data_IF_262880134426
#
_entry.id   IF_262880134426
#
_cell.length_a   1.000
_cell.length_b   1.000
_cell.length_c   1.000
_cell.angle_alpha   90.00
_cell.angle_beta   90.00
_cell.angle_gamma   90.00
#
_symmetry.space_group_name_H-M   'P 1'
#
loop_
_entity.id
_entity.type
_entity.pdbx_description
1 polymer ?
#
# COMPACT_ATOMS: atom_id res chain seq x y z
N UNK A 1 -2.36 -8.39 -32.27
CA UNK A 1 -1.57 -8.11 -30.56
C UNK A 1 -1.03 -9.35 -29.67
N UNK A 2 0.28 -8.71 -29.24
CA UNK A 2 1.41 -9.30 -29.07
C UNK A 2 1.20 -10.06 -27.69
N UNK A 3 1.84 -11.49 -27.28
CA UNK A 3 1.80 -12.12 -26.08
C UNK A 3 2.18 -11.18 -24.99
N UNK A 4 3.07 -10.35 -25.22
CA UNK A 4 4.07 -9.44 -24.08
C UNK A 4 2.64 -8.24 -23.79
N UNK A 5 2.29 -7.67 -25.07
CA UNK A 5 1.15 -6.57 -24.79
C UNK A 5 -0.25 -7.07 -23.78
N UNK A 6 -0.53 -7.71 -24.38
CA UNK A 6 -1.66 -9.01 -23.55
C UNK A 6 -1.38 -8.74 -22.30
N UNK A 7 -0.57 -9.46 -21.94
CA UNK A 7 0.10 -10.01 -20.49
C UNK A 7 0.26 -8.28 -19.24
N UNK A 8 0.79 -7.51 -20.34
CA UNK A 8 0.82 -6.02 -19.79
C UNK A 8 -0.28 -5.49 -19.29
N UNK A 9 -0.75 -5.63 -20.48
CA UNK A 9 -2.70 -4.67 -19.86
C UNK A 9 -3.30 -5.72 -18.70
N UNK A 10 -3.14 -6.81 -18.57
CA UNK A 10 -3.75 -7.53 -17.80
C UNK A 10 -2.88 -7.59 -16.05
N UNK A 11 -1.43 -7.09 -16.35
CA UNK A 11 -0.81 -6.89 -14.83
C UNK A 11 -1.16 -5.51 -14.65
N UNK A 12 -1.46 -4.43 -15.63
CA UNK A 12 -1.96 -2.91 -15.03
C UNK A 12 -3.21 -3.40 -14.37
N UNK A 13 -4.01 -3.37 -15.10
CA UNK A 13 -5.71 -3.69 -14.61
C UNK A 13 -5.70 -4.40 -13.63
N UNK A 14 -5.11 -5.44 -13.04
CA UNK A 14 -5.43 -6.31 -12.16
C UNK A 14 -4.49 -5.47 -10.56
N UNK A 15 -3.19 -4.61 -11.32
CA UNK A 15 -3.24 -4.08 -10.17
C UNK A 15 -4.09 -2.49 -9.62
N UNK A 16 -4.27 -2.09 -11.06
CA UNK A 16 -5.73 -0.74 -10.53
C UNK A 16 -7.11 -1.41 -9.90
N UNK A 17 -7.39 -2.89 -10.22
CA UNK A 17 -8.59 -3.35 -9.38
C UNK A 17 -7.94 -3.43 -7.88
N UNK A 18 -6.71 -4.04 -7.77
CA UNK A 18 -6.27 -4.37 -6.45
C UNK A 18 -6.34 -2.97 -5.42
N UNK A 19 -5.65 -2.12 -6.42
CA UNK A 19 -5.55 -0.81 -5.64
C UNK A 19 -6.79 -0.13 -5.06
N UNK A 20 -7.54 -0.18 -6.40
CA UNK A 20 -9.16 0.62 -5.73
C UNK A 20 -10.12 -0.18 -5.28
N UNK A 21 -9.73 -1.50 -5.24
CA UNK A 21 -10.74 -2.19 -3.63
C UNK A 21 -9.83 -2.07 -2.77
N UNK A 22 -8.84 -1.97 -2.29
CA UNK A 22 -7.79 -2.06 -1.01
C UNK A 22 -8.21 -0.59 -0.44
N UNK A 23 -7.87 0.83 -1.47
CA UNK A 23 -8.19 1.77 -1.07
C UNK A 23 -9.56 2.01 -0.49
N UNK A 24 -10.60 2.08 -1.09
CA UNK A 24 -12.22 1.79 -0.64
C UNK A 24 -12.58 1.22 0.48
N UNK A 25 -11.95 -0.16 0.65
CA UNK A 25 -12.17 -0.93 1.65
C UNK A 25 -11.75 -1.10 2.98
N UNK A 26 -10.29 -0.37 3.32
CA UNK A 26 -9.60 0.13 4.36
C UNK A 26 -10.40 1.63 4.90
N UNK A 27 -10.36 1.84 3.48
CA UNK A 27 -10.98 3.62 3.77
C UNK A 27 -12.65 3.48 4.66
N UNK A 28 -13.43 2.58 3.96
CA UNK A 28 -14.43 2.30 4.68
C UNK A 28 -14.77 1.57 6.23
N UNK A 29 -13.35 0.75 6.32
CA UNK A 29 -13.45 0.73 7.45
C UNK A 29 -12.55 2.06 8.45
N UNK A 30 -11.94 2.27 8.32
CA UNK A 30 -11.30 3.23 8.80
C UNK A 30 -11.95 4.81 8.85
N UNK A 31 -12.35 5.60 8.69
CA UNK A 31 -12.99 6.71 8.41
C UNK A 31 -14.45 6.87 9.51
N UNK A 32 -15.22 5.44 9.19
CA UNK A 32 -16.38 5.80 10.14
C UNK A 32 -15.51 5.72 11.83
N UNK A 33 -14.90 4.76 12.22
CA UNK A 33 -13.93 4.46 13.06
C UNK A 33 -13.38 5.58 13.55
N UNK A 34 -12.93 6.63 13.14
CA UNK A 34 -11.95 8.11 13.54
C UNK A 34 -13.51 8.75 13.40
N UNK A 35 -14.11 8.99 12.69
CA UNK A 35 -15.35 9.61 13.13
C UNK A 35 -16.53 9.65 13.99
N UNK A 36 -16.12 7.67 14.85
CA UNK A 36 -17.09 8.08 15.92
C UNK A 36 -15.95 7.88 16.84
N UNK A 37 -14.54 7.84 17.36
CA UNK A 37 -13.52 7.86 18.21
C UNK A 37 -12.95 9.37 18.36
N UNK A 38 -12.86 10.21 17.43
CA UNK A 38 -12.25 11.36 16.64
C UNK A 38 -11.02 11.18 16.30
N UNK A 39 -10.29 11.84 16.21
CA UNK A 39 -8.93 11.87 15.03
C UNK A 39 -7.85 11.28 16.09
N UNK A 40 -7.79 10.74 17.32
CA UNK A 40 -6.48 10.35 17.73
C UNK A 40 -6.27 8.64 18.08
N UNK A 41 -8.20 8.33 17.77
CA UNK A 41 -7.85 6.45 17.53
C UNK A 41 -7.61 6.51 16.33
N UNK A 42 -6.57 7.37 15.21
CA UNK A 42 -5.95 6.57 14.15
C UNK A 42 -4.49 5.59 14.67
N UNK A 43 -4.17 5.82 16.00
CA UNK A 43 -3.04 5.42 17.01
C UNK A 43 -3.69 3.74 17.33
N UNK A 44 -5.34 3.55 17.20
CA UNK A 44 -5.28 2.64 17.59
C UNK A 44 -5.42 1.16 16.40
N UNK A 45 -4.99 1.63 15.11
CA UNK A 45 -5.15 1.13 14.02
C UNK A 45 -3.25 0.45 13.72
N UNK A 46 -2.02 1.01 14.83
CA UNK A 46 -0.45 0.81 14.84
C UNK A 46 -0.55 0.49 16.45
N UNK A 47 -0.65 0.93 17.61
CA UNK A 47 -0.14 0.68 18.57
C UNK A 47 -1.21 0.40 19.62
N UNK A 48 -2.39 0.32 19.42
CA UNK A 48 -3.69 -0.15 20.75
C UNK A 48 -3.63 -1.53 20.85
N UNK A 49 -5.29 -1.50 21.09
CA UNK A 49 -5.25 -3.38 21.38
C UNK A 49 -4.84 -4.08 20.45
N UNK A 50 -4.98 -4.12 19.63
CA UNK A 50 -3.92 -4.88 18.57
C UNK A 50 -2.43 -5.61 19.04
N UNK A 51 -1.78 -4.66 20.23
CA UNK A 51 -0.60 -5.25 20.47
C UNK A 51 -0.66 -6.04 21.66
N UNK A 52 -2.00 -6.11 22.35
CA UNK A 52 -2.26 -6.60 23.77
C UNK A 52 -2.85 -8.16 23.49
N UNK A 53 -2.62 -8.93 22.47
CA UNK A 53 -3.29 -9.98 22.33
C UNK A 53 -1.70 -10.86 20.97
N UNK A 54 -1.27 -12.29 21.54
CA UNK A 54 -0.25 -13.10 20.50
C UNK A 54 -0.30 -12.71 19.39
N UNK A 55 -1.81 -12.68 19.09
CA UNK A 55 -2.08 -13.07 17.45
C UNK A 55 -2.23 -11.74 16.31
N UNK A 56 -2.63 -10.31 17.78
CA UNK A 56 -2.47 -9.32 16.98
C UNK A 56 -1.37 -8.90 16.90
N UNK A 57 -0.26 -8.82 17.98
CA UNK A 57 1.32 -8.93 17.82
C UNK A 57 2.54 -9.39 16.68
N UNK A 58 2.23 -10.98 16.42
CA UNK A 58 2.29 -11.41 15.60
C UNK A 58 1.96 -10.63 14.28
N UNK A 59 0.94 -10.13 13.85
CA UNK A 59 0.45 -9.83 12.77
C UNK A 59 1.04 -8.58 12.81
N UNK A 60 1.07 -7.40 13.12
CA UNK A 60 1.86 -6.33 13.45
C UNK A 60 3.46 -6.13 13.12
N UNK A 61 4.05 -6.99 13.80
CA UNK A 61 5.46 -7.65 13.29
C UNK A 61 5.34 -8.24 12.10
N UNK A 62 4.84 -9.28 11.56
CA UNK A 62 4.76 -9.74 10.25
C UNK A 62 4.61 -7.94 9.31
N UNK A 63 3.82 -7.80 9.21
CA UNK A 63 2.96 -6.59 8.11
C UNK A 63 3.99 -4.96 8.63
N UNK A 64 4.63 -5.30 9.51
CA UNK A 64 6.15 -4.38 9.74
C UNK A 64 6.99 -4.60 8.89
N UNK A 65 7.29 -5.67 8.77
CA UNK A 65 8.47 -6.41 8.10
C UNK A 65 8.30 -6.71 6.69
N UNK A 66 7.06 -6.73 5.97
CA UNK A 66 6.50 -6.71 4.87
C UNK A 66 6.58 -4.76 4.18
N UNK A 67 6.16 -4.16 5.46
CA UNK A 67 6.41 -3.02 4.76
C UNK A 67 7.87 -2.58 5.39
N UNK A 68 8.53 -2.39 5.81
CA UNK A 68 10.10 -2.12 5.20
C UNK A 68 10.74 -2.80 4.25
N UNK A 69 10.83 -4.16 3.63
CA UNK A 69 11.23 -4.75 2.95
C UNK A 69 10.35 -4.18 1.60
N UNK A 70 9.32 -3.82 1.42
CA UNK A 70 8.82 -3.11 0.41
C UNK A 70 9.24 -1.79 0.16
N UNK A 71 9.34 -1.10 1.28
CA UNK A 71 9.78 0.79 0.94
C UNK A 71 11.05 0.22 0.78
N UNK A 72 12.01 -0.60 1.47
CA UNK A 72 13.45 -0.51 1.28
C UNK A 72 13.77 -0.97 -0.42
N UNK A 73 13.06 -1.67 -0.69
CA UNK A 73 12.85 -2.17 -2.64
C UNK A 73 12.55 -1.21 -3.39
N UNK A 74 11.41 -0.54 -3.03
CA UNK A 74 10.83 0.27 -3.66
C UNK A 74 11.59 1.86 -4.06
N UNK A 75 12.15 2.26 -3.25
CA UNK A 75 13.03 3.18 -2.71
C UNK A 75 13.97 3.12 -4.42
N UNK A 76 14.76 1.62 -3.92
CA UNK A 76 16.13 1.68 -4.83
C UNK A 76 15.15 1.48 -6.39
N UNK A 77 13.89 0.85 -6.71
CA UNK A 77 13.72 1.13 -7.99
C UNK A 77 13.10 2.54 -8.47
N UNK A 78 12.53 3.34 -7.36
CA UNK A 78 12.58 4.47 -7.45
C UNK A 78 13.78 5.77 -8.08
N UNK A 79 14.47 5.36 -7.54
CA UNK A 79 15.72 5.88 -8.09
C UNK A 79 16.10 5.66 -9.33
N UNK A 80 16.03 4.19 -9.42
CA UNK A 80 16.45 3.62 -10.76
C UNK A 80 15.71 3.92 -12.00
N UNK A 81 14.10 4.14 -11.61
CA UNK A 81 13.16 4.52 -12.65
C UNK A 81 13.33 6.27 -12.42
N UNK A 82 13.65 6.90 -12.07
CA UNK A 82 13.82 8.36 -11.61
C UNK A 82 11.87 8.69 -11.24
N UNK A 83 11.33 7.71 -10.30
CA UNK A 83 9.99 7.64 -10.25
C UNK A 83 9.74 8.18 -8.92
N UNK A 84 10.74 8.65 -7.84
CA UNK A 84 10.91 9.31 -6.48
C UNK A 84 10.00 10.04 -6.07
N UNK A 85 9.13 11.09 -6.74
CA UNK A 85 7.81 11.21 -6.50
C UNK A 85 6.70 10.46 -5.83
N UNK A 86 6.40 9.41 -6.41
CA UNK A 86 5.59 8.07 -6.73
C UNK A 86 5.84 7.14 -5.65
N UNK A 87 7.27 6.79 -5.14
CA UNK A 87 7.48 6.54 -3.72
C UNK A 87 7.30 7.22 -2.75
N UNK A 88 7.10 8.66 -2.41
CA UNK A 88 7.03 9.06 -1.74
C UNK A 88 5.56 8.85 -1.40
N UNK A 89 4.58 8.99 -2.27
CA UNK A 89 2.99 8.94 -2.68
C UNK A 89 3.05 7.43 -1.88
N UNK A 90 3.66 6.63 -2.36
CA UNK A 90 3.35 5.07 -1.61
C UNK A 90 3.46 4.85 -0.30
N UNK A 91 4.37 5.60 0.31
CA UNK A 91 5.19 6.10 1.59
C UNK A 91 3.56 6.53 2.70
N UNK A 92 3.10 7.95 1.79
CA UNK A 92 1.88 8.68 2.38
C UNK A 92 0.51 7.28 2.46
N UNK A 93 1.23 6.74 1.30
CA UNK A 93 -0.36 5.71 1.53
C UNK A 93 -0.01 4.94 2.35
N UNK A 94 0.56 4.27 2.54
CA UNK A 94 1.25 3.25 3.95
C UNK A 94 0.43 3.65 5.16
N UNK A 95 0.78 4.75 5.47
CA UNK A 95 0.80 5.44 6.54
C UNK A 95 -0.73 5.96 6.80
N UNK A 96 -0.99 6.52 5.73
CA UNK A 96 -2.43 7.51 5.93
C UNK A 96 -3.86 6.48 5.59
N UNK A 97 -3.24 5.01 4.69
CA UNK A 97 -4.84 4.20 4.48
C UNK A 97 -4.05 2.81 4.91
N UNK A 98 -2.70 2.21 4.27
CA UNK A 98 -2.15 1.17 4.95
C UNK A 98 -1.42 0.63 3.41
N UNK A 99 -0.79 -0.50 4.44
CA UNK A 99 0.27 -0.65 2.69
C UNK A 99 -0.75 -1.98 1.41
N UNK A 100 -1.39 -2.78 1.97
CA UNK A 100 -2.68 -2.96 1.11
C UNK A 100 -2.90 -1.91 -0.37
N UNK A 101 -2.83 -1.10 -0.03
CA UNK A 101 -3.04 0.19 -1.30
C UNK A 101 -1.85 0.90 -1.69
N UNK A 102 -1.24 1.00 -0.67
CA UNK A 102 0.19 1.21 -1.43
C UNK A 102 1.01 0.37 -2.11
N UNK A 103 1.03 -0.92 -2.28
CA UNK A 103 1.99 -1.71 -2.79
C UNK A 103 1.17 -1.60 -4.26
N UNK A 104 0.05 -1.91 -4.78
CA UNK A 104 -0.46 -1.94 -5.91
C UNK A 104 -0.57 -0.25 -6.58
N UNK A 105 -0.27 0.52 -6.30
CA UNK A 105 -0.13 1.87 -6.82
C UNK A 105 0.94 1.85 -7.48
N UNK A 106 2.03 1.88 -5.86
CA UNK A 106 3.67 1.66 -6.35
C UNK A 106 4.00 1.20 -7.78
N UNK A 107 3.31 -0.19 -7.73
CA UNK A 107 3.53 -1.08 -8.61
C UNK A 107 2.87 -0.43 -10.38
N UNK A 108 2.09 0.36 -10.08
CA UNK A 108 1.17 0.94 -11.13
C UNK A 108 2.20 2.07 -11.88
N UNK A 109 2.73 2.61 -10.71
CA UNK A 109 3.62 3.79 -11.04
C UNK A 109 4.81 3.30 -11.87
N UNK A 110 5.44 2.15 -11.02
CA UNK A 110 6.72 1.42 -12.23
C UNK A 110 6.24 1.00 -12.80
N UNK A 111 4.99 0.55 -13.19
CA UNK A 111 4.67 0.16 -14.81
C UNK A 111 4.82 0.89 -15.74
N UNK A 112 4.03 2.00 -15.14
CA UNK A 112 3.67 3.47 -16.06
C UNK A 112 5.26 3.83 -16.27
N UNK A 113 6.52 3.81 -15.86
CA UNK A 113 7.74 4.03 -15.78
C UNK A 113 8.55 3.34 -17.07
N UNK A 114 8.22 1.98 -16.79
CA UNK A 114 9.28 1.00 -17.53
C UNK A 114 8.61 0.95 -19.06
N UNK A 115 7.22 1.82 -19.26
CA UNK A 115 7.32 2.20 -20.79
C UNK A 115 7.58 2.96 -21.13
N UNK A 116 8.47 4.18 -20.59
CA UNK A 116 8.84 5.42 -21.74
C UNK A 116 10.73 4.98 -21.20
#
# INVERSE_FOLDING_TARGET
MTYEGMNQKWRERSLFAVFVTALVTQNAIAIPYVRRNGPESVRDFFVGDIMKTTPGRFAMVDLLFVVIAFHLWAFGEAKRLRIMPWWIASVVLTFGVGIATAIPFFFLARERALRR
#
